data_IF_676289573851
#
_entry.id   IF_676289573851
#
_cell.length_a   1.000
_cell.length_b   1.000
_cell.length_c   1.000
_cell.angle_alpha   90.00
_cell.angle_beta   90.00
_cell.angle_gamma   90.00
#
_symmetry.space_group_name_H-M   'P 1'
#
loop_
_entity.id
_entity.type
_entity.pdbx_description
1 polymer ?
#
# COMPACT_ATOMS: atom_id res chain seq x y z
N UNK A 1 -19.03 -19.69 85.78
CA UNK A 1 -19.99 -19.03 84.70
C UNK A 1 -19.10 -18.15 84.44
N UNK A 2 -18.87 -17.96 82.88
CA UNK A 2 -18.16 -16.77 82.07
C UNK A 2 -17.99 -17.88 80.54
N UNK A 3 -18.74 -18.10 79.79
CA UNK A 3 -18.06 -18.89 78.53
C UNK A 3 -17.90 -17.61 77.75
N UNK A 4 -16.45 -17.11 77.16
CA UNK A 4 -15.99 -16.15 76.51
C UNK A 4 -16.12 -16.79 74.70
N UNK A 5 -17.28 -16.39 73.91
CA UNK A 5 -17.54 -17.04 72.89
C UNK A 5 -16.61 -16.19 72.01
N UNK A 6 -15.73 -16.78 71.48
CA UNK A 6 -14.60 -15.85 69.90
C UNK A 6 -15.28 -15.87 68.91
N UNK A 7 -15.73 -14.73 68.36
CA UNK A 7 -16.28 -14.59 66.83
C UNK A 7 -15.02 -14.92 66.20
N UNK A 8 -14.58 -16.04 65.00
CA UNK A 8 -13.51 -16.26 64.46
C UNK A 8 -14.17 -15.45 62.82
N UNK A 9 -13.57 -14.05 62.67
CA UNK A 9 -13.97 -13.91 61.15
C UNK A 9 -13.08 -14.39 59.96
N UNK A 10 -13.03 -15.01 59.42
CA UNK A 10 -12.51 -15.76 57.66
C UNK A 10 -12.68 -14.67 57.27
N UNK A 11 -11.47 -13.95 56.96
CA UNK A 11 -11.45 -12.78 55.59
C UNK A 11 -11.11 -13.85 54.01
N UNK A 12 -12.30 -13.55 53.91
CA UNK A 12 -12.11 -14.45 52.27
C UNK A 12 -11.18 -13.43 51.70
N UNK A 13 -9.79 -13.65 50.87
CA UNK A 13 -9.44 -13.32 49.91
C UNK A 13 -9.96 -13.11 48.20
N UNK A 14 -10.24 -12.04 47.88
CA UNK A 14 -11.32 -12.81 46.79
C UNK A 14 -9.81 -12.44 45.77
N UNK A 15 -8.92 -12.76 44.99
CA UNK A 15 -7.98 -12.91 43.91
C UNK A 15 -8.58 -12.71 43.08
N UNK A 16 -9.31 -11.38 42.75
CA UNK A 16 -9.55 -10.53 41.62
C UNK A 16 -8.52 -11.15 40.57
N UNK A 17 -8.71 -12.24 39.52
CA UNK A 17 -7.54 -12.41 38.37
C UNK A 17 -7.62 -11.98 37.35
N UNK A 18 -7.18 -10.76 37.14
CA UNK A 18 -6.87 -9.65 36.09
C UNK A 18 -6.80 -10.49 34.93
N UNK A 19 -7.83 -10.76 34.16
CA UNK A 19 -7.90 -11.50 33.03
C UNK A 19 -7.16 -10.57 31.88
N UNK A 20 -6.02 -10.80 31.75
CA UNK A 20 -4.96 -10.08 30.73
C UNK A 20 -5.50 -9.93 28.96
N UNK A 21 -6.23 -9.52 28.87
CA UNK A 21 -6.91 -9.42 27.47
C UNK A 21 -5.57 -9.63 26.73
N UNK A 22 -4.78 -10.67 26.08
CA UNK A 22 -3.94 -10.69 25.10
C UNK A 22 -4.74 -9.38 24.05
N UNK A 23 -4.30 -8.05 24.04
CA UNK A 23 -4.44 -6.88 22.94
C UNK A 23 -3.40 -8.01 21.60
N UNK A 24 -4.63 -7.64 20.48
CA UNK A 24 -4.25 -7.97 19.35
C UNK A 24 -2.84 -7.64 18.92
N UNK A 25 -2.31 -8.26 18.45
CA UNK A 25 -0.68 -7.57 18.87
C UNK A 25 -0.45 -6.56 17.70
N UNK A 26 0.25 -5.80 18.25
CA UNK A 26 -0.18 -3.84 17.68
C UNK A 26 1.14 -4.51 16.15
N UNK A 27 0.81 -3.35 15.13
CA UNK A 27 1.86 -3.29 14.09
C UNK A 27 3.34 -3.07 14.25
N UNK A 28 3.68 -4.03 13.64
CA UNK A 28 5.63 -3.70 13.90
C UNK A 28 5.93 -2.21 13.76
N UNK A 29 5.43 -1.26 12.43
CA UNK A 29 5.84 -0.37 12.30
C UNK A 29 4.80 -0.18 11.69
N UNK A 30 4.59 1.63 12.08
CA UNK A 30 3.62 3.09 11.47
C UNK A 30 4.08 4.05 11.01
N UNK A 31 3.75 4.57 10.12
CA UNK A 31 3.77 6.56 9.75
C UNK A 31 2.43 6.95 9.41
N UNK A 32 1.94 8.16 10.56
CA UNK A 32 1.14 8.74 9.83
C UNK A 32 1.66 10.01 9.74
N UNK A 33 1.04 10.90 8.18
CA UNK A 33 1.72 11.86 7.64
C UNK A 33 0.77 12.77 7.39
N UNK A 34 0.89 14.04 7.29
CA UNK A 34 -0.16 14.81 6.20
C UNK A 34 0.66 14.59 4.73
N UNK A 35 -0.01 14.30 3.89
CA UNK A 35 -0.09 13.87 2.73
C UNK A 35 0.40 15.00 1.98
N UNK A 36 0.26 16.26 1.83
CA UNK A 36 0.39 17.29 1.10
C UNK A 36 1.57 18.07 1.64
N UNK A 37 2.14 17.92 2.49
CA UNK A 37 3.44 18.61 2.92
C UNK A 37 4.69 17.52 3.17
N UNK A 38 3.86 16.29 3.48
CA UNK A 38 4.72 15.30 4.17
C UNK A 38 5.40 15.13 5.39
N UNK A 39 5.02 16.11 6.35
CA UNK A 39 5.59 16.20 7.43
C UNK A 39 4.44 14.51 8.25
N UNK A 40 5.45 14.36 9.18
CA UNK A 40 5.46 13.32 10.14
C UNK A 40 4.70 13.57 11.16
N UNK A 41 3.40 13.34 11.70
CA UNK A 41 2.41 14.08 12.68
C UNK A 41 3.32 12.15 13.90
N UNK A 42 3.16 11.51 13.43
CA UNK A 42 3.63 10.28 14.64
C UNK A 42 3.95 8.78 13.74
N UNK A 43 5.15 8.57 14.22
CA UNK A 43 5.65 6.99 13.39
C UNK A 43 5.98 6.12 15.13
N UNK A 44 6.35 4.94 14.58
CA UNK A 44 6.90 3.70 15.03
C UNK A 44 7.37 2.91 14.38
N UNK A 45 8.72 2.48 14.85
CA UNK A 45 10.02 1.91 14.02
C UNK A 45 9.84 2.31 12.14
N UNK A 46 10.08 3.50 12.16
CA UNK A 46 9.56 3.62 10.83
C UNK A 46 10.52 3.69 9.69
N UNK A 47 11.69 3.30 9.91
CA UNK A 47 12.87 2.82 8.80
C UNK A 47 13.49 1.17 9.40
N UNK A 48 12.40 0.25 10.24
CA UNK A 48 12.13 -0.97 10.46
C UNK A 48 12.17 -1.91 9.46
N UNK A 49 13.22 -2.15 8.83
CA UNK A 49 13.22 -3.13 7.57
C UNK A 49 12.18 -4.34 7.39
N UNK A 50 11.09 -4.20 6.68
CA UNK A 50 9.85 -5.31 6.61
C UNK A 50 9.26 -6.05 5.65
N UNK A 51 9.04 -7.35 5.17
CA UNK A 51 8.15 -7.09 4.07
C UNK A 51 7.03 -6.84 3.82
N UNK A 52 6.91 -6.15 3.16
CA UNK A 52 5.39 -5.35 2.58
C UNK A 52 4.14 -5.95 1.88
N UNK A 53 4.64 -6.88 0.92
CA UNK A 53 3.67 -7.95 0.14
C UNK A 53 2.81 -7.30 -0.59
N UNK A 54 1.90 -7.18 -0.89
CA UNK A 54 1.27 -6.54 -2.11
C UNK A 54 1.03 -4.83 -1.93
N UNK A 55 1.54 -4.03 -1.08
CA UNK A 55 2.16 -2.98 -1.42
C UNK A 55 3.28 -2.35 -2.49
N UNK A 56 3.97 -3.18 -2.78
CA UNK A 56 4.61 -3.54 -3.80
C UNK A 56 4.42 -3.20 -5.38
N UNK A 57 3.03 -3.28 -5.06
CA UNK A 57 2.09 -2.77 -6.40
C UNK A 57 2.36 -1.31 -6.76
N UNK A 58 2.01 -0.76 -5.33
CA UNK A 58 2.50 0.75 -6.05
C UNK A 58 3.57 1.06 -6.77
N UNK A 59 4.70 0.81 -6.12
CA UNK A 59 6.12 0.87 -7.09
C UNK A 59 5.85 0.63 -8.95
N UNK A 60 5.21 -0.93 -8.71
CA UNK A 60 4.71 -1.20 -9.95
C UNK A 60 3.74 -0.45 -10.82
N UNK A 61 3.10 -0.03 -10.23
CA UNK A 61 1.93 0.79 -10.32
C UNK A 61 2.58 2.57 -11.02
N UNK A 62 3.18 3.07 -10.58
CA UNK A 62 4.01 4.18 -10.47
C UNK A 62 5.06 3.77 -11.78
N UNK A 63 5.58 2.79 -11.68
CA UNK A 63 6.62 3.01 -12.71
C UNK A 63 5.86 2.56 -14.44
N UNK A 64 4.86 1.63 -14.00
CA UNK A 64 3.62 1.58 -15.45
C UNK A 64 3.28 2.94 -15.70
N UNK A 65 2.71 3.75 -15.24
CA UNK A 65 2.10 5.11 -15.35
C UNK A 65 2.89 6.20 -15.91
N UNK A 66 4.12 5.89 -15.32
CA UNK A 66 5.31 6.93 -15.66
C UNK A 66 5.76 7.14 -16.96
N UNK A 67 6.03 5.55 -17.42
CA UNK A 67 6.83 4.87 -18.83
C UNK A 67 5.48 5.21 -19.64
N UNK A 68 4.00 5.31 -19.36
CA UNK A 68 2.95 5.42 -20.20
C UNK A 68 2.59 7.09 -20.22
N UNK A 69 2.83 7.46 -19.44
CA UNK A 69 2.91 9.40 -19.78
C UNK A 69 4.14 9.25 -20.72
N UNK A 70 5.47 9.57 -20.03
CA UNK A 70 6.23 9.47 -21.10
C UNK A 70 6.51 9.34 -22.46
N UNK A 71 5.93 8.31 -22.93
CA UNK A 71 5.56 7.49 -23.93
C UNK A 71 4.65 8.22 -25.01
N UNK A 72 3.41 8.90 -24.15
CA UNK A 72 2.20 8.88 -24.98
C UNK A 72 1.26 7.68 -25.13
N UNK A 73 1.61 6.82 -24.47
CA UNK A 73 1.22 5.47 -24.52
C UNK A 73 -0.06 5.32 -24.12
N UNK A 74 -0.96 3.90 -25.03
CA UNK A 74 -2.16 4.25 -25.09
C UNK A 74 -2.43 2.86 -24.18
N UNK A 75 -3.19 3.41 -22.72
CA UNK A 75 -3.18 2.11 -21.33
C UNK A 75 -4.59 1.12 -22.35
N UNK A 76 -5.21 1.65 -23.44
CA UNK A 76 -6.04 0.62 -23.95
C UNK A 76 -5.62 -0.43 -24.95
N UNK A 77 -4.50 -0.34 -25.18
CA UNK A 77 -3.17 -1.48 -26.12
C UNK A 77 -3.60 -2.57 -25.36
N UNK A 78 -4.18 -3.75 -25.95
CA UNK A 78 -3.91 -4.94 -25.76
C UNK A 78 -2.21 -5.78 -25.39
N UNK A 79 -2.55 -6.72 -24.34
CA UNK A 79 -1.01 -7.62 -23.53
C UNK A 79 -1.96 -8.68 -23.92
N UNK A 80 -1.01 -9.47 -24.35
CA UNK A 80 -1.10 -11.47 -23.93
C UNK A 80 -0.27 -11.36 -22.74
N UNK A 81 -1.14 -12.52 -21.54
CA UNK A 81 -0.95 -12.81 -20.44
C UNK A 81 0.41 -13.67 -20.53
N UNK A 82 1.67 -13.92 -20.60
CA UNK A 82 2.88 -14.76 -20.88
C UNK A 82 2.59 -16.03 -19.54
N UNK A 83 2.76 -17.14 -19.88
CA UNK A 83 2.86 -18.47 -19.46
C UNK A 83 3.74 -18.27 -18.55
N UNK A 84 5.00 -17.06 -18.04
CA UNK A 84 6.19 -16.91 -17.02
C UNK A 84 5.22 -16.35 -16.00
N UNK A 85 4.21 -15.46 -16.14
CA UNK A 85 3.18 -14.80 -15.29
C UNK A 85 2.93 -15.71 -13.79
N UNK A 86 2.39 -17.16 -14.42
CA UNK A 86 2.13 -18.12 -13.72
C UNK A 86 3.71 -18.77 -12.66
N UNK A 87 4.66 -18.88 -12.94
CA UNK A 87 5.72 -19.43 -12.41
C UNK A 87 6.02 -18.37 -11.06
N UNK A 88 5.80 -19.29 -9.94
CA UNK A 88 6.06 -18.53 -8.76
C UNK A 88 4.89 -17.78 -8.06
N UNK A 89 3.78 -17.47 -8.62
CA UNK A 89 2.72 -16.19 -8.73
C UNK A 89 1.93 -17.26 -7.70
N UNK A 90 1.59 -16.40 -6.84
CA UNK A 90 -0.27 -17.30 -5.50
C UNK A 90 -1.26 -16.99 -6.17
N UNK A 91 -1.24 -15.27 -5.88
CA UNK A 91 -2.53 -15.10 -6.20
C UNK A 91 -3.48 -14.57 -7.95
N UNK A 92 -4.47 -15.40 -7.76
CA UNK A 92 -5.21 -15.29 -9.35
C UNK A 92 -6.34 -15.80 -9.35
N UNK A 93 -7.21 -14.39 -8.51
CA UNK A 93 -8.91 -14.62 -7.94
C UNK A 93 -9.77 -14.58 -9.55
N UNK A 94 -9.04 -13.66 -10.35
CA UNK A 94 -9.31 -13.63 -11.87
C UNK A 94 -9.92 -14.56 -12.56
N UNK A 95 -8.84 -15.61 -12.49
CA UNK A 95 -8.94 -16.95 -13.20
C UNK A 95 -8.18 -16.78 -14.44
N UNK A 96 -7.33 -15.84 -14.83
CA UNK A 96 -6.35 -15.34 -16.16
C UNK A 96 -5.57 -16.79 -16.10
N UNK A 97 -5.39 -17.09 -17.33
CA UNK A 97 -4.90 -17.90 -18.15
C UNK A 97 -3.89 -17.77 -18.96
N UNK A 98 -2.57 -18.02 -19.26
CA UNK A 98 -1.89 -17.60 -20.62
C UNK A 98 -2.51 -17.81 -21.89
N UNK A 99 -2.30 -16.72 -22.31
CA UNK A 99 -2.65 -16.06 -24.11
C UNK A 99 -3.95 -15.63 -23.79
N UNK A 100 -4.31 -15.32 -22.75
CA UNK A 100 -5.80 -14.46 -22.61
C UNK A 100 -5.36 -13.12 -22.85
N UNK A 101 -5.78 -12.09 -23.72
CA UNK A 101 -5.76 -10.46 -24.20
C UNK A 101 -6.63 -9.85 -23.20
N UNK A 102 -6.09 -9.13 -22.14
CA UNK A 102 -6.30 -8.10 -21.73
C UNK A 102 -5.64 -6.64 -22.26
N UNK A 103 -6.50 -5.42 -21.69
CA UNK A 103 -6.18 -3.75 -22.09
C UNK A 103 -4.98 -3.75 -20.53
N UNK A 104 -4.22 -2.73 -20.54
CA UNK A 104 -2.99 -2.37 -19.95
C UNK A 104 -3.78 -1.54 -18.05
N UNK A 105 -4.77 -0.97 -18.94
CA UNK A 105 -5.83 -0.39 -18.17
C UNK A 105 -6.56 -1.54 -17.22
N UNK A 106 -7.05 -2.71 -17.90
CA UNK A 106 -7.52 -3.73 -16.75
C UNK A 106 -6.34 -4.03 -15.81
N UNK A 107 -5.38 -4.80 -16.84
CA UNK A 107 -4.48 -5.12 -15.53
C UNK A 107 -4.22 -3.83 -14.60
N UNK A 108 -4.18 -2.83 -14.71
CA UNK A 108 -3.75 -1.97 -13.73
C UNK A 108 -5.00 -1.90 -12.59
N UNK A 109 -6.07 -2.11 -13.03
CA UNK A 109 -7.35 -2.37 -12.69
C UNK A 109 -7.14 -3.43 -11.41
N UNK A 110 -6.92 -4.96 -12.44
CA UNK A 110 -6.81 -5.90 -11.35
C UNK A 110 -5.87 -5.77 -10.52
N UNK A 111 -4.66 -5.46 -10.65
CA UNK A 111 -3.49 -5.31 -9.66
C UNK A 111 -3.45 -4.90 -8.78
N UNK A 112 -4.16 -3.18 -8.89
CA UNK A 112 -4.41 -2.23 -7.88
C UNK A 112 -6.03 -2.49 -7.05
N UNK A 113 -6.91 -2.74 -7.33
CA UNK A 113 -8.38 -3.10 -6.84
C UNK A 113 -7.92 -4.33 -6.18
N UNK A 114 -7.89 -5.77 -6.86
CA UNK A 114 -8.14 -6.77 -6.51
C UNK A 114 -6.71 -7.19 -5.99
N UNK A 115 -5.35 -6.80 -5.96
CA UNK A 115 -4.69 -7.15 -5.65
C UNK A 115 -4.00 -8.46 -6.46
N UNK A 116 -4.21 -8.81 -7.54
CA UNK A 116 -3.82 -9.93 -8.64
C UNK A 116 -2.69 -9.95 -9.15
N UNK A 117 -1.74 -11.33 -9.26
CA UNK A 117 -0.43 -11.23 -8.92
C UNK A 117 -0.02 -11.26 -10.76
N UNK A 118 -1.17 -11.99 -11.39
CA UNK A 118 -0.72 -12.14 -12.48
C UNK A 118 -0.90 -10.68 -13.69
N UNK A 119 -1.38 -10.19 -12.98
CA UNK A 119 -1.78 -8.84 -13.49
C UNK A 119 -0.55 -7.81 -13.38
N UNK A 120 -0.10 -8.19 -12.63
CA UNK A 120 1.30 -6.90 -11.79
C UNK A 120 2.28 -7.34 -12.69
N UNK A 121 2.69 -9.08 -12.74
CA UNK A 121 3.82 -9.71 -13.55
C UNK A 121 3.47 -9.66 -15.00
N UNK A 122 2.29 -9.21 -15.55
CA UNK A 122 2.30 -8.99 -16.92
C UNK A 122 2.30 -8.02 -17.70
N UNK A 123 2.12 -7.02 -16.75
CA UNK A 123 2.46 -5.33 -16.77
C UNK A 123 4.06 -5.24 -16.65
N UNK A 124 4.25 -5.75 -16.07
CA UNK A 124 5.78 -5.51 -15.83
C UNK A 124 6.72 -6.38 -16.59
N UNK A 125 6.03 -7.64 -17.59
CA UNK A 125 6.73 -8.21 -18.54
C UNK A 125 6.57 -7.27 -19.40
N UNK A 126 5.44 -6.84 -20.08
CA UNK A 126 5.30 -5.95 -21.07
C UNK A 126 6.00 -4.81 -21.08
N UNK A 127 6.53 -4.01 -19.69
CA UNK A 127 6.56 -2.45 -19.80
C UNK A 127 8.20 -2.76 -19.69
N UNK A 128 9.06 -3.73 -19.24
CA UNK A 128 10.28 -4.08 -19.29
C UNK A 128 10.44 -4.86 -20.58
N UNK A 129 9.82 -5.50 -21.76
CA UNK A 129 10.58 -5.77 -22.69
C UNK A 129 10.78 -4.74 -23.16
N UNK A 130 9.84 -3.34 -23.49
CA UNK A 130 9.58 -2.21 -24.01
C UNK A 130 11.01 -1.31 -23.52
N UNK A 131 11.45 -1.58 -21.93
CA UNK A 131 12.51 -0.84 -21.77
C UNK A 131 14.05 -1.95 -22.05
N UNK A 132 13.64 -2.52 -22.30
CA UNK A 132 15.09 -3.91 -22.52
C UNK A 132 15.42 -3.92 -23.90
N UNK A 133 14.38 -3.71 -24.80
CA UNK A 133 14.88 -3.13 -26.19
C UNK A 133 15.43 -1.77 -26.43
N UNK A 134 15.78 -1.30 -25.36
CA UNK A 134 16.49 0.26 -25.23
C UNK A 134 17.80 -0.10 -25.32
N UNK A 135 18.13 -1.57 -24.34
CA UNK A 135 19.34 -1.41 -23.80
C UNK A 135 20.69 -2.47 -24.97
N UNK A 136 21.95 -1.43 -24.69
CA UNK A 136 23.13 -2.65 -25.12
C UNK A 136 22.91 -4.33 -25.61
N UNK A 137 23.13 -5.05 -26.22
CA UNK A 137 22.37 -6.54 -26.72
C UNK A 137 23.54 -7.12 -25.71
N UNK A 138 24.65 -7.06 -25.08
CA UNK A 138 25.18 -7.92 -24.18
C UNK A 138 24.76 -7.04 -22.97
N UNK A 139 23.79 -6.70 -22.21
CA UNK A 139 23.23 -6.26 -21.44
C UNK A 139 21.63 -6.74 -21.40
N UNK A 140 20.87 -6.89 -22.68
CA UNK A 140 19.59 -7.07 -22.88
C UNK A 140 19.66 -8.98 -22.16
N UNK A 141 20.71 -9.34 -23.36
CA UNK A 141 20.63 -11.11 -23.22
C UNK A 141 21.16 -11.41 -21.77
N UNK A 142 21.02 -11.01 -21.18
CA UNK A 142 21.28 -11.22 -18.96
C UNK A 142 20.06 -11.03 -18.35
N UNK A 143 19.03 -10.37 -18.67
CA UNK A 143 18.14 -9.82 -17.97
C UNK A 143 16.65 -10.11 -18.45
N UNK A 144 15.67 -10.78 -17.96
CA UNK A 144 14.31 -10.89 -18.12
C UNK A 144 13.42 -9.39 -18.94
N UNK A 145 12.42 -9.44 -19.17
CA UNK A 145 11.81 -8.27 -19.04
C UNK A 145 11.45 -7.79 -17.66
N UNK A 146 11.02 -8.59 -16.86
CA UNK A 146 10.73 -8.41 -15.90
C UNK A 146 12.19 -8.18 -14.56
N UNK A 147 13.13 -8.22 -14.86
CA UNK A 147 13.92 -8.07 -14.01
C UNK A 147 14.38 -6.18 -14.66
N UNK A 148 14.35 -6.23 -16.02
CA UNK A 148 14.31 -4.67 -16.13
C UNK A 148 13.49 -3.86 -16.03
N UNK A 149 12.42 -4.13 -15.89
CA UNK A 149 11.24 -3.60 -15.12
C UNK A 149 11.62 -3.46 -13.56
N UNK A 150 11.94 -4.10 -13.03
CA UNK A 150 12.34 -4.46 -11.56
C UNK A 150 13.85 -3.47 -11.12
N UNK A 151 14.76 -3.20 -12.12
CA UNK A 151 15.67 -2.04 -12.25
C UNK A 151 14.71 -0.45 -12.19
N UNK A 152 13.86 -0.77 -12.95
CA UNK A 152 13.36 0.82 -12.58
C UNK A 152 12.55 1.29 -11.16
N UNK A 153 12.13 0.07 -11.30
CA UNK A 153 11.26 -0.20 -9.54
C UNK A 153 12.43 0.27 -8.26
N UNK A 154 12.90 0.23 -8.09
CA UNK A 154 14.74 0.34 -7.78
C UNK A 154 14.89 1.71 -8.04
N UNK A 155 14.50 1.79 -8.99
CA UNK A 155 15.65 3.75 -9.61
C UNK A 155 14.90 4.03 -9.32
N UNK A 156 13.21 4.36 -9.29
CA UNK A 156 11.88 5.01 -8.91
C UNK A 156 12.31 5.29 -7.23
N UNK A 157 12.85 4.15 -6.31
CA UNK A 157 12.89 4.04 -4.81
C UNK A 157 13.94 5.07 -4.58
N UNK A 158 15.40 4.60 -5.09
CA UNK A 158 16.51 5.97 -5.30
C UNK A 158 16.03 7.17 -5.41
N UNK A 159 15.24 7.61 -6.77
CA UNK A 159 14.47 8.69 -6.63
C UNK A 159 14.19 9.42 -5.42
N UNK A 160 13.09 8.66 -4.78
CA UNK A 160 12.40 8.92 -4.10
C UNK A 160 13.08 8.91 -2.68
N UNK A 161 14.59 8.76 -2.17
CA UNK A 161 15.61 8.52 -0.99
C UNK A 161 14.73 7.38 -0.33
N UNK A 162 13.93 6.41 -0.74
CA UNK A 162 13.93 5.21 -0.01
C UNK A 162 15.17 4.00 -0.07
N UNK A 163 15.65 4.88 0.59
CA UNK A 163 17.27 3.90 1.23
C UNK A 163 17.40 2.41 2.01
N UNK A 164 16.23 1.97 1.90
CA UNK A 164 16.02 1.13 2.81
C UNK A 164 14.79 0.09 2.24
N UNK A 165 14.68 -0.07 1.02
CA UNK A 165 14.30 -0.54 -0.30
C UNK A 165 14.60 -1.49 -0.67
N UNK A 166 14.11 -2.45 -1.23
CA UNK A 166 14.79 -3.57 -2.28
C UNK A 166 13.64 -4.13 -3.19
N UNK A 167 12.55 -3.88 -4.22
CA UNK A 167 12.12 -4.67 -5.08
C UNK A 167 13.16 -5.25 -5.59
N UNK A 168 12.41 -6.92 -5.38
CA UNK A 168 12.86 -8.30 -6.37
C UNK A 168 11.64 -8.89 -7.39
N UNK A 169 10.59 -8.44 -7.38
CA UNK A 169 9.14 -8.59 -8.18
C UNK A 169 8.32 -7.78 -7.95
N UNK A 170 7.49 -7.43 -9.41
CA UNK A 170 6.69 -6.15 -9.18
C UNK A 170 5.19 -6.74 -8.28
N UNK A 171 5.49 -7.97 -7.54
CA UNK A 171 4.37 -8.14 -6.96
C UNK A 171 4.38 -8.27 -5.78
N UNK A 172 5.48 -8.70 -5.27
CA UNK A 172 5.77 -8.72 -3.74
C UNK A 172 5.65 -9.80 -3.01
N UNK A 173 6.01 -11.49 -3.53
CA UNK A 173 6.22 -12.29 -3.18
C UNK A 173 7.13 -12.77 -2.78
N UNK A 174 7.48 -13.14 -1.53
CA UNK A 174 8.67 -13.06 -0.81
C UNK A 174 8.87 -14.50 -0.46
N UNK A 175 8.09 -16.00 -0.75
CA UNK A 175 7.95 -17.10 -1.12
C UNK A 175 9.09 -17.44 -2.15
N UNK A 176 10.42 -18.56 -1.88
CA UNK A 176 11.05 -19.30 -2.37
C UNK A 176 11.51 -18.01 -3.61
N UNK A 177 12.08 -16.68 -2.84
CA UNK A 177 12.23 -15.14 -3.93
C UNK A 177 14.07 -15.07 -2.79
N UNK A 178 14.90 -14.67 -3.77
CA UNK A 178 16.22 -15.08 -2.81
C UNK A 178 16.85 -13.17 -3.88
N UNK A 179 17.13 -12.80 -3.47
CA UNK A 179 17.16 -12.09 -1.92
C UNK A 179 15.60 -11.80 -2.15
N UNK A 180 15.61 -11.71 -0.48
CA UNK A 180 14.34 -10.91 -0.10
C UNK A 180 14.10 -9.57 -0.49
N UNK A 181 12.64 -9.34 -0.57
CA UNK A 181 12.17 -8.16 -0.64
C UNK A 181 11.88 -7.59 0.51
N UNK A 182 11.66 -6.26 0.77
CA UNK A 182 11.94 -5.26 2.02
C UNK A 182 11.71 -3.94 1.54
N UNK A 183 10.65 -3.15 2.43
CA UNK A 183 10.96 -1.26 2.24
C UNK A 183 10.77 -1.40 4.04
N UNK A 184 10.06 -0.20 4.33
CA UNK A 184 10.04 0.43 5.67
C UNK A 184 8.59 0.94 5.76
N UNK A 185 8.37 1.58 6.81
CA UNK A 185 6.46 3.16 6.96
C UNK A 185 7.24 3.70 5.87
N UNK A 186 8.29 4.56 6.30
CA UNK A 186 8.81 5.60 5.94
C UNK A 186 8.93 5.48 4.36
N UNK A 187 9.71 4.90 3.73
CA UNK A 187 9.73 4.84 1.95
C UNK A 187 8.47 4.24 1.62
N UNK A 188 7.75 3.92 2.19
CA UNK A 188 5.99 3.48 2.12
C UNK A 188 5.49 4.56 1.78
N UNK A 189 5.62 5.39 2.85
CA UNK A 189 5.00 6.86 2.95
C UNK A 189 5.28 8.05 1.92
N UNK A 190 6.86 7.65 1.51
CA UNK A 190 7.07 8.41 0.33
C UNK A 190 6.92 8.10 -0.85
N UNK A 191 7.01 6.86 -1.58
CA UNK A 191 6.38 6.64 -2.39
C UNK A 191 4.78 6.21 -2.82
N UNK A 192 4.12 6.28 -1.41
CA UNK A 192 2.36 6.45 -1.55
C UNK A 192 2.26 8.13 -1.82
N UNK A 193 2.99 8.70 -1.22
CA UNK A 193 2.94 10.61 -1.69
C UNK A 193 3.62 10.75 -3.15
N UNK A 194 4.71 10.23 -3.64
CA UNK A 194 4.98 10.13 -5.25
C UNK A 194 3.72 9.30 -5.89
N UNK A 195 3.04 8.30 -6.01
CA UNK A 195 2.05 7.83 -6.26
C UNK A 195 0.76 8.80 -6.50
N UNK A 196 0.12 8.79 -5.09
CA UNK A 196 -1.29 9.75 -5.03
C UNK A 196 -1.42 11.07 -5.23
N UNK A 197 -0.15 11.75 -6.15
CA UNK A 197 -0.04 13.24 -6.79
C UNK A 197 -0.10 12.90 -8.07
N UNK A 198 -0.27 11.10 -8.79
CA UNK A 198 -0.60 11.31 -9.81
C UNK A 198 -2.53 10.93 -9.63
N UNK A 199 -3.06 12.15 -10.39
CA UNK A 199 -4.68 11.73 -10.59
C UNK A 199 -4.93 10.31 -11.65
N UNK A 200 -4.34 10.29 -12.40
CA UNK A 200 -4.37 8.66 -13.02
C UNK A 200 -4.15 7.64 -11.69
N UNK A 201 -3.28 7.57 -10.83
CA UNK A 201 -3.04 6.34 -9.59
C UNK A 201 -4.41 6.35 -8.60
N UNK A 202 -4.88 7.77 -8.24
CA UNK A 202 -6.09 7.82 -7.32
C UNK A 202 -7.03 7.55 -8.13
N UNK A 203 -7.18 7.85 -9.55
CA UNK A 203 -8.20 7.05 -9.90
C UNK A 203 -8.37 5.52 -10.08
N UNK A 204 -7.43 4.55 -10.20
CA UNK A 204 -7.32 3.32 -10.21
C UNK A 204 -7.54 2.80 -8.74
N UNK A 205 -7.02 3.55 -7.38
CA UNK A 205 -7.14 2.86 -6.08
C UNK A 205 -8.25 3.42 -5.27
N UNK A 206 -8.89 4.27 -5.49
CA UNK A 206 -10.47 4.81 -5.23
C UNK A 206 -11.65 4.00 -5.41
N UNK A 207 -11.74 3.31 -6.45
CA UNK A 207 -12.22 1.99 -7.06
C UNK A 207 -12.52 0.90 -6.03
N UNK A 208 -14.44 0.89 -5.10
CA UNK A 208 -14.52 0.27 -4.72
C UNK A 208 -14.95 -1.15 -5.59
N UNK A 209 -15.44 -1.00 -6.69
CA UNK A 209 -15.49 -2.05 -7.37
C UNK A 209 -15.21 -1.34 -8.66
N UNK A 210 -15.01 -2.72 -9.77
CA UNK A 210 -14.67 -2.53 -11.08
C UNK A 210 -15.10 -3.45 -12.19
N UNK A 211 -15.85 -3.43 -12.94
CA UNK A 211 -15.84 -4.30 -14.20
C UNK A 211 -14.46 -4.23 -15.09
N UNK A 212 -13.73 -5.30 -15.47
CA UNK A 212 -12.91 -5.71 -16.61
C UNK A 212 -13.39 -6.54 -17.25
N UNK A 213 -12.97 -6.55 -18.91
CA UNK A 213 -13.13 -7.54 -19.52
C UNK A 213 -12.07 -7.89 -20.59
N UNK A 214 -11.67 -9.09 -20.99
CA UNK A 214 -10.71 -9.71 -21.45
C UNK A 214 -10.69 -10.69 -22.42
N UNK A 215 -10.10 -10.99 -23.58
CA UNK A 215 -10.60 -12.11 -24.70
C UNK A 215 -10.09 -13.47 -23.95
N UNK A 216 -10.59 -14.52 -24.30
CA UNK A 216 -9.66 -16.25 -23.66
C UNK A 216 -10.25 -16.60 -24.95
N UNK A 217 -9.51 -17.17 -25.85
CA UNK A 217 -9.29 -17.96 -26.97
C UNK A 217 -10.97 -17.41 -27.86
N UNK A 218 -10.97 -16.07 -28.46
CA UNK A 218 -12.07 -15.40 -29.05
C UNK A 218 -13.04 -14.82 -28.64
N UNK A 219 -13.48 -15.88 -26.61
CA UNK A 219 -14.14 -15.20 -26.25
C UNK A 219 -14.38 -14.14 -25.01
N UNK A 220 -15.33 -12.95 -25.06
CA UNK A 220 -15.72 -12.01 -24.63
C UNK A 220 -15.13 -12.72 -22.73
N UNK A 221 -14.74 -12.22 -22.04
CA UNK A 221 -15.23 -12.70 -20.52
C UNK A 221 -15.28 -11.03 -19.71
N UNK A 222 -16.25 -11.46 -19.22
CA UNK A 222 -16.32 -10.15 -17.55
C UNK A 222 -16.42 -10.53 -16.50
N UNK A 223 -15.19 -9.57 -15.77
CA UNK A 223 -15.26 -9.93 -14.52
C UNK A 223 -15.56 -8.89 -13.44
N UNK A 224 -16.10 -8.77 -11.98
CA UNK A 224 -16.11 -7.58 -11.15
C UNK A 224 -15.72 -7.72 -10.64
N UNK A 225 -14.44 -7.09 -10.39
CA UNK A 225 -13.12 -6.78 -9.03
C UNK A 225 -13.52 -5.83 -7.92
N UNK A 226 -13.54 -6.72 -6.77
CA UNK A 226 -13.86 -5.50 -5.48
C UNK A 226 -12.68 -5.46 -4.79
N UNK A 227 -12.73 -3.91 -4.07
CA UNK A 227 -11.01 -3.67 -3.79
C UNK A 227 -10.95 -4.57 -2.45
N UNK A 228 -9.88 -4.68 -2.05
CA UNK A 228 -8.84 -5.51 -1.46
C UNK A 228 -8.70 -4.31 0.14
N UNK A 229 -8.88 -3.58 -0.29
CA UNK A 229 -9.35 -2.63 0.71
C UNK A 229 -10.91 -2.76 1.69
N UNK A 230 -11.42 -2.91 3.15
CA UNK A 230 -12.59 -2.88 3.34
C UNK A 230 -13.05 -1.60 3.78
N UNK A 231 -12.38 -0.92 4.14
CA UNK A 231 -12.32 0.74 4.88
C UNK A 231 -12.42 1.96 3.73
N UNK A 232 -12.84 1.29 2.39
CA UNK A 232 -12.51 2.39 1.38
C UNK A 232 -14.00 3.29 1.28
N UNK A 233 -13.82 4.09 0.94
CA UNK A 233 -15.45 4.86 1.14
C UNK A 233 -15.85 5.11 2.63
N UNK A 234 -15.27 4.84 4.02
CA UNK A 234 -15.59 5.15 5.02
C UNK A 234 -14.60 6.35 5.78
N UNK A 235 -14.89 6.93 6.62
CA UNK A 235 -14.22 7.99 6.73
C UNK A 235 -13.54 8.88 6.37
N UNK A 236 -13.75 9.15 4.65
CA UNK A 236 -12.69 10.04 3.85
C UNK A 236 -11.88 9.09 3.20
N UNK A 237 -11.54 7.73 3.56
CA UNK A 237 -10.98 7.23 2.92
C UNK A 237 -11.43 6.84 1.29
N UNK A 238 -10.37 6.85 0.62
CA UNK A 238 -10.00 6.78 -1.11
C UNK A 238 -8.62 6.08 -1.03
N UNK A 239 -8.03 5.28 -0.54
CA UNK A 239 -7.34 4.77 -1.03
C UNK A 239 -6.81 3.95 0.13
N UNK A 240 -5.41 3.40 0.25
CA UNK A 240 -4.79 3.16 -1.26
C UNK A 240 -4.36 1.75 -1.81
N UNK A 241 -4.42 0.62 -0.15
CA UNK A 241 -3.88 -0.60 -0.95
C UNK A 241 -3.34 -1.63 0.09
N UNK A 242 -3.81 -2.87 0.12
CA UNK A 242 -3.52 -4.10 1.15
C UNK A 242 -2.40 -4.71 0.58
N UNK A 243 -1.40 -5.43 1.53
CA UNK A 243 -0.48 -6.70 1.19
C UNK A 243 -0.84 -7.46 2.07
N UNK A 244 -0.16 -9.07 1.51
CA UNK A 244 -0.38 -9.77 3.13
C UNK A 244 0.52 -11.01 2.44
N UNK A 245 1.36 -11.25 3.07
CA UNK A 245 2.04 -12.63 3.30
C UNK A 245 2.37 -13.34 4.51
N UNK A 246 2.88 -14.52 4.55
CA UNK A 246 3.61 -15.31 5.91
C UNK A 246 4.60 -14.33 6.39
N UNK A 247 5.10 -13.55 5.93
CA UNK A 247 6.14 -12.91 6.31
C UNK A 247 6.06 -11.40 6.71
N UNK A 248 5.23 -10.74 6.38
CA UNK A 248 4.89 -9.07 5.73
C UNK A 248 3.95 -9.36 7.18
N UNK A 249 2.76 -10.08 7.36
CA UNK A 249 1.44 -10.26 7.78
C UNK A 249 0.70 -9.65 7.07
N UNK A 250 0.02 -8.37 8.36
CA UNK A 250 -1.18 -7.50 7.16
C UNK A 250 -0.44 -6.20 7.70
N UNK A 251 -0.41 -5.91 6.36
CA UNK A 251 0.28 -4.43 5.80
C UNK A 251 -0.99 -3.94 5.10
N UNK A 252 -1.04 -2.46 4.82
CA UNK A 252 -1.82 -1.84 4.78
C UNK A 252 -1.84 -0.44 4.53
N UNK A 253 -2.29 0.79 3.65
CA UNK A 253 -2.03 2.28 3.54
C UNK A 253 -3.28 2.45 3.23
N UNK A 254 -3.35 3.81 4.08
CA UNK A 254 -4.92 3.95 3.74
C UNK A 254 -4.37 5.79 3.55
N UNK A 255 -5.48 6.38 2.28
CA UNK A 255 -5.26 7.90 2.64
C UNK A 255 -6.88 8.07 2.90
N UNK A 256 -6.94 9.48 3.60
CA UNK A 256 -7.93 9.97 3.70
C UNK A 256 -8.33 11.08 3.26
N UNK A 257 -9.08 11.88 2.90
CA UNK A 257 -9.72 13.25 3.28
C UNK A 257 -10.59 14.10 4.53
N UNK A 258 -10.42 15.14 4.13
CA UNK A 258 -11.57 15.78 5.01
C UNK A 258 -11.69 17.31 4.06
N UNK A 259 -13.00 17.82 4.88
CA UNK A 259 -13.27 18.99 3.89
C UNK A 259 -11.82 20.20 3.32
N UNK A 260 -11.36 20.99 3.08
CA UNK A 260 -10.74 21.82 3.10
C UNK A 260 -10.91 22.82 4.07
N UNK A 261 -9.89 22.90 4.84
CA UNK A 261 -9.75 24.40 5.58
C UNK A 261 -9.27 25.96 4.83
N UNK A 262 -10.23 25.95 5.37
CA UNK A 262 -10.52 27.83 4.81
C UNK A 262 -9.95 28.80 5.93
N UNK A 263 -8.74 29.68 6.07
CA UNK A 263 -8.20 30.83 6.86
C UNK A 263 -8.61 31.59 6.24
N UNK A 264 -9.32 32.79 6.59
CA UNK A 264 -9.11 33.97 6.32
C UNK A 264 -8.69 35.27 7.33
N UNK A 265 -7.94 35.90 6.93
CA UNK A 265 -6.77 37.01 7.36
C UNK A 265 -6.97 38.02 6.65
N UNK A 266 -8.05 38.87 7.10
CA UNK A 266 -8.59 40.45 6.42
C UNK A 266 -9.24 40.02 5.05
N UNK A 267 -8.15 40.77 3.86
CA UNK A 267 -8.83 40.19 2.68
C UNK A 267 -8.15 39.26 1.88
N UNK A 268 -7.46 38.19 2.44
CA UNK A 268 -6.88 37.10 1.89
C UNK A 268 -7.47 35.75 2.76
N UNK A 269 -7.61 34.99 1.48
CA UNK A 269 -8.03 33.45 1.61
C UNK A 269 -7.29 32.52 1.84
N UNK A 270 -6.77 31.76 2.21
CA UNK A 270 -6.17 30.93 2.39
C UNK A 270 -6.16 29.17 2.30
N UNK A 271 -6.63 28.60 1.63
CA UNK A 271 -7.12 26.98 1.55
C UNK A 271 -6.21 26.08 1.92
N UNK A 272 -6.26 25.14 2.69
CA UNK A 272 -5.56 24.20 3.11
C UNK A 272 -6.18 22.51 2.95
N UNK A 273 -6.21 22.14 1.93
CA UNK A 273 -5.94 20.71 1.80
C UNK A 273 -6.00 19.53 2.75
N UNK A 274 -6.69 19.15 3.10
CA UNK A 274 -6.51 18.12 4.30
C UNK A 274 -6.48 16.63 3.48
N UNK A 275 -5.28 15.84 3.55
CA UNK A 275 -5.36 14.67 3.29
C UNK A 275 -4.11 14.14 4.18
N UNK A 276 -4.59 13.02 5.17
CA UNK A 276 -4.05 11.94 6.01
C UNK A 276 -3.11 10.85 5.10
N UNK A 277 -2.84 10.35 5.12
CA UNK A 277 -1.87 9.09 4.87
C UNK A 277 -1.50 8.22 6.19
N UNK A 278 -1.96 6.92 6.19
CA UNK A 278 -1.29 5.72 7.04
C UNK A 278 -0.57 4.89 6.33
N UNK A 279 0.91 4.39 6.87
CA UNK A 279 1.29 3.34 6.37
C UNK A 279 1.09 2.31 7.68
N UNK A 280 0.51 1.40 7.58
CA UNK A 280 0.84 0.18 8.72
C UNK A 280 1.66 -1.38 8.11
N UNK A 281 2.66 -1.55 8.86
CA UNK A 281 3.43 -2.75 8.56
C UNK A 281 2.91 -4.26 9.24
N UNK A 282 3.00 -5.10 9.22
CA UNK A 282 3.34 -6.10 10.12
C UNK A 282 2.25 -6.34 11.23
N UNK A 283 1.06 -5.68 10.66
CA UNK A 283 -0.06 -6.23 11.85
C UNK A 283 -1.01 -7.73 11.31
N UNK A 284 -1.58 -7.65 12.74
CA UNK A 284 -2.28 -8.64 12.85
C UNK A 284 -3.88 -8.94 12.67
N UNK A 285 -4.14 -7.43 12.66
CA UNK A 285 -5.57 -6.65 12.34
C UNK A 285 -5.41 -5.40 11.90
N UNK A 286 -5.17 -5.48 10.60
CA UNK A 286 -4.82 -4.47 9.65
C UNK A 286 -6.19 -2.76 9.94
N UNK A 287 -7.49 -3.22 9.74
CA UNK A 287 -8.56 -2.87 9.16
C UNK A 287 -8.70 -2.02 10.94
N UNK A 288 -8.79 -3.05 11.98
CA UNK A 288 -9.05 -2.42 13.05
C UNK A 288 -8.28 -0.90 13.80
N UNK A 289 -6.91 -1.64 13.25
CA UNK A 289 -5.64 -0.89 13.73
C UNK A 289 -5.64 0.57 13.02
N UNK A 290 -5.63 0.14 11.49
CA UNK A 290 -5.84 1.41 10.60
C UNK A 290 -6.61 1.90 11.33
N UNK A 291 -7.94 2.10 11.03
CA UNK A 291 -9.25 2.82 11.91
C UNK A 291 -8.65 3.48 13.11
N UNK A 292 -8.05 3.21 13.93
CA UNK A 292 -7.47 3.95 15.15
C UNK A 292 -6.65 4.53 14.85
N UNK A 293 -5.30 4.13 13.94
CA UNK A 293 -4.52 4.90 13.89
C UNK A 293 -5.03 6.53 12.56
N UNK A 294 -6.00 5.92 12.15
CA UNK A 294 -6.53 7.30 11.07
C UNK A 294 -7.58 7.95 12.25
N UNK A 295 -8.02 7.59 12.86
CA UNK A 295 -8.75 8.74 13.58
C UNK A 295 -7.60 9.65 14.37
N UNK A 296 -6.34 9.16 15.52
CA UNK A 296 -5.47 9.26 15.94
C UNK A 296 -5.11 10.45 15.41
N UNK A 297 -4.35 10.00 13.44
CA UNK A 297 -3.91 11.00 12.85
C UNK A 297 -4.70 12.13 12.53
N UNK A 298 -5.98 12.47 12.63
CA UNK A 298 -6.83 13.28 12.69
C UNK A 298 -6.65 14.57 13.41
N UNK A 299 -6.76 13.58 15.16
CA UNK A 299 -6.88 14.09 15.89
C UNK A 299 -4.85 15.16 15.92
N UNK A 300 -4.70 14.51 15.97
CA UNK A 300 -2.69 15.03 15.39
C UNK A 300 -2.74 16.17 14.34
N UNK A 301 -3.39 16.12 13.77
CA UNK A 301 -3.47 16.90 12.17
C UNK A 301 -4.01 18.25 13.11
N UNK A 302 -5.36 17.96 13.59
CA UNK A 302 -6.30 18.91 14.06
C UNK A 302 -5.04 19.87 15.70
N UNK A 303 -4.43 19.30 16.08
CA UNK A 303 -3.33 19.73 17.08
C UNK A 303 -2.47 20.75 16.45
N UNK A 304 -1.62 19.82 15.26
CA UNK A 304 -0.70 20.29 14.58
C UNK A 304 -1.20 21.70 13.65
N UNK A 305 -2.48 21.79 13.02
CA UNK A 305 -3.01 22.70 12.66
C UNK A 305 -3.16 23.81 13.54
N UNK A 306 -3.64 23.76 14.65
CA UNK A 306 -3.92 24.67 15.47
C UNK A 306 -2.80 25.41 16.27
N UNK A 307 -1.54 24.92 15.76
CA UNK A 307 -0.29 25.47 16.37
C UNK A 307 0.66 25.84 15.48
N UNK A 308 -0.24 26.40 14.07
CA UNK A 308 -0.09 26.89 12.93
C UNK A 308 1.25 26.01 12.04
N UNK A 309 1.15 24.97 11.96
CA UNK A 309 1.25 23.92 10.91
C UNK A 309 3.47 24.01 10.86
N UNK A 310 3.93 24.50 11.38
CA UNK A 310 5.16 24.25 11.93
C UNK A 310 5.77 22.45 11.52
N UNK A 311 6.60 23.12 10.52
CA UNK A 311 7.10 21.46 10.29
C UNK A 311 8.36 21.73 10.67
N UNK A 312 8.86 20.72 11.38
CA UNK A 312 10.19 19.86 11.84
C UNK A 312 11.07 19.23 10.79
N UNK A 313 12.01 19.86 9.64
CA UNK A 313 12.72 19.57 8.74
C UNK A 313 12.98 18.44 8.85
N UNK A 314 13.52 17.93 9.93
CA UNK A 314 14.01 16.18 10.06
C UNK A 314 12.79 15.21 10.16
N UNK A 315 11.11 15.78 10.55
CA UNK A 315 10.21 14.93 9.86
C UNK A 315 9.71 15.02 8.79
N UNK A 316 10.41 15.27 7.94
CA UNK A 316 9.50 15.36 6.49
C UNK A 316 10.34 14.07 5.42
N UNK A 317 9.06 13.79 4.42
CA UNK A 317 9.20 12.84 3.61
C UNK A 317 9.46 12.98 2.29
#
# INVERSE_FOLDING_TARGET
>A
MRLSLGFFIIFSVIFASASVVRTAAAAQAYVIADAQTGYILEEQEPRKKLQVGSLTKIAMASVVLDWTEKKSGDLNQAVTIPQQAFVGSSENNIGFQPGDSITMRDLLYAALVQSDNIAAYTLAHHVGSQLGSLLPSDVSSRMTPVDAFVTQMNALAKQLNMERTRFVNPHGIDYKVRPLPYSTAEDMARLTRYAMNKPSFRFYVSQKERQISFDRAGQRINYILRNTNELLGRMGIDGVKTGTSARSGQCLILYANRESEVVRDGHTETVYPRHLMVVLLGSTNRFSEGTALLQRGWQLYDQWAAAGRLADPKKLL
#
